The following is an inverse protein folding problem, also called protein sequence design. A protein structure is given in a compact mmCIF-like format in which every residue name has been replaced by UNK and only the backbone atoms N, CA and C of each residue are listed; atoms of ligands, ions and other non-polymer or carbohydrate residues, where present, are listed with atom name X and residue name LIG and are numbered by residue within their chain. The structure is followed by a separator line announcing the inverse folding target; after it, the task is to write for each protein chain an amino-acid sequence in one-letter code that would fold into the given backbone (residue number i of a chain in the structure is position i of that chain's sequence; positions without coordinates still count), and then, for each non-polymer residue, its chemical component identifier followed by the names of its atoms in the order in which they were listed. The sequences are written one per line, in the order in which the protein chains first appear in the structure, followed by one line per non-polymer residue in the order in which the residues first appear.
data_IF_330755049272
#
_entry.id   IF_330755049272
#
_cell.length_a   1.000
_cell.length_b   1.000
_cell.length_c   1.000
_cell.angle_alpha   90.00
_cell.angle_beta   90.00
_cell.angle_gamma   90.00
#
_symmetry.space_group_name_H-M   'P 1'
#
loop_
_entity.id
_entity.type
_entity.pdbx_description
1 polymer ?
#
# COMPACT_ATOMS: atom_id res chain seq x y z
N UNK A 1 -8.75 1.18 14.73
CA UNK A 1 -7.88 0.33 15.10
C UNK A 1 -7.56 -0.17 13.68
N UNK A 2 -5.98 0.17 12.93
CA UNK A 2 -5.71 0.03 11.29
C UNK A 2 -5.28 -1.16 11.48
N UNK A 3 -5.78 -2.83 10.78
CA UNK A 3 -5.47 -3.68 11.05
C UNK A 3 -5.11 -4.73 12.02
N UNK A 4 -5.97 -5.98 11.94
CA UNK A 4 -5.85 -6.98 12.83
C UNK A 4 -4.40 -7.73 13.01
N UNK A 5 -4.12 -8.10 14.39
CA UNK A 5 -2.93 -8.67 14.40
C UNK A 5 -3.23 -10.15 13.31
N UNK A 6 -1.98 -10.87 12.81
CA UNK A 6 -1.53 -12.02 13.24
C UNK A 6 -1.93 -13.02 14.01
N UNK A 7 -2.95 -13.98 13.55
CA UNK A 7 -3.46 -14.90 14.55
C UNK A 7 -2.68 -16.42 14.71
N UNK A 8 -2.14 -16.95 15.76
CA UNK A 8 -1.62 -18.49 15.34
C UNK A 8 -2.57 -19.34 16.70
N UNK A 9 -3.71 -20.05 16.50
CA UNK A 9 -4.37 -20.00 18.07
C UNK A 9 -3.74 -21.64 17.65
N UNK A 10 -3.12 -22.10 19.56
CA UNK A 10 -2.77 -23.50 20.08
C UNK A 10 -3.53 -24.21 21.26
N UNK A 11 -4.05 -25.33 20.80
CA UNK A 11 -5.22 -25.96 22.10
C UNK A 11 -5.04 -27.59 22.23
N UNK A 12 -5.38 -27.96 23.03
CA UNK A 12 -5.35 -29.24 23.11
C UNK A 12 -6.83 -29.89 22.44
N UNK A 13 -7.75 -28.96 21.86
CA UNK A 13 -8.82 -29.62 21.46
C UNK A 13 -9.38 -29.47 20.19
N UNK A 14 -9.04 -30.71 19.24
CA UNK A 14 -9.08 -30.80 17.58
C UNK A 14 -10.53 -29.79 17.32
N UNK A 15 -11.26 -30.41 18.18
CA UNK A 15 -12.89 -30.20 17.67
C UNK A 15 -13.02 -28.51 17.31
N UNK A 16 -12.68 -27.31 18.28
CA UNK A 16 -12.45 -26.04 18.01
C UNK A 16 -11.94 -25.59 16.74
N UNK A 17 -10.99 -26.42 16.54
CA UNK A 17 -10.21 -26.00 14.86
C UNK A 17 -11.38 -25.01 13.31
N UNK A 18 -12.72 -26.03 13.40
CA UNK A 18 -13.17 -25.17 12.85
C UNK A 18 -14.09 -23.89 12.90
N UNK A 19 -14.17 -23.92 14.66
CA UNK A 19 -14.28 -22.59 14.89
C UNK A 19 -13.57 -21.68 14.99
N UNK A 20 -12.50 -21.71 15.32
CA UNK A 20 -10.94 -20.98 15.35
C UNK A 20 -10.74 -20.26 14.02
N UNK A 21 -10.96 -21.07 12.93
CA UNK A 21 -11.02 -20.40 11.52
C UNK A 21 -12.30 -19.30 11.21
N UNK A 22 -13.48 -19.35 11.74
CA UNK A 22 -14.41 -18.41 11.85
C UNK A 22 -13.55 -16.77 12.23
N UNK A 23 -12.54 -17.10 13.19
CA UNK A 23 -12.17 -15.55 13.84
C UNK A 23 -11.37 -15.45 13.29
N UNK A 24 -10.90 -15.49 11.78
CA UNK A 24 -9.96 -15.13 11.26
C UNK A 24 -8.25 -15.44 11.23
N UNK A 25 -8.28 -17.00 12.11
CA UNK A 25 -6.70 -16.82 12.02
C UNK A 25 -6.13 -17.59 11.02
N UNK A 26 -4.84 -17.13 10.92
CA UNK A 26 -3.84 -17.56 9.51
C UNK A 26 -3.28 -19.96 10.28
N UNK A 27 -3.78 -19.92 11.67
CA UNK A 27 -3.64 -21.49 11.84
C UNK A 27 -3.94 -21.61 12.95
N UNK A 28 -4.01 -23.39 13.27
CA UNK A 28 -4.21 -23.96 14.46
C UNK A 28 -3.52 -25.18 14.59
N UNK A 29 -3.20 -24.73 15.80
CA UNK A 29 -1.94 -25.93 16.16
C UNK A 29 -2.44 -26.74 17.14
N UNK A 30 -2.96 -28.53 17.20
CA UNK A 30 -3.01 -28.89 17.96
C UNK A 30 -2.04 -29.27 18.72
N UNK A 31 -1.95 -28.95 20.85
CA UNK A 31 -1.11 -29.60 21.48
C UNK A 31 -1.22 -30.99 21.45
N UNK A 32 -0.20 -32.32 21.54
CA UNK A 32 1.53 -31.24 21.64
C UNK A 32 2.09 -31.02 20.13
N UNK A 33 2.40 -29.83 20.16
CA UNK A 33 3.02 -29.25 19.11
C UNK A 33 4.13 -29.38 18.66
N UNK A 34 4.87 -30.46 17.38
CA UNK A 34 6.13 -30.86 17.26
C UNK A 34 6.64 -29.36 16.71
N UNK A 35 8.03 -29.45 17.07
CA UNK A 35 9.11 -28.31 16.43
C UNK A 35 8.67 -28.06 15.14
N UNK A 36 8.91 -28.79 14.43
CA UNK A 36 7.98 -28.81 12.62
C UNK A 36 7.38 -28.28 12.56
N UNK A 37 6.22 -28.07 13.10
CA UNK A 37 4.77 -27.83 12.78
C UNK A 37 4.69 -26.90 13.28
N UNK A 38 5.45 -26.11 13.90
CA UNK A 38 5.65 -24.41 14.60
C UNK A 38 6.41 -23.99 14.03
N UNK A 39 7.64 -24.57 13.09
CA UNK A 39 8.51 -24.19 12.56
C UNK A 39 7.44 -23.32 11.25
N UNK A 40 6.62 -23.91 10.98
CA UNK A 40 5.89 -24.18 9.59
C UNK A 40 4.98 -23.19 9.85
N UNK A 41 4.01 -23.24 10.98
CA UNK A 41 3.14 -21.86 11.06
C UNK A 41 4.04 -20.48 11.46
N UNK A 42 4.95 -20.58 11.79
CA UNK A 42 6.10 -19.18 12.34
C UNK A 42 6.25 -18.99 10.66
N UNK A 43 7.04 -19.85 9.71
CA UNK A 43 6.84 -19.16 8.02
C UNK A 43 5.89 -19.21 7.53
N UNK A 44 4.55 -19.71 7.84
CA UNK A 44 3.58 -18.95 7.00
C UNK A 44 3.10 -17.75 7.81
N UNK A 45 3.19 -17.67 8.61
CA UNK A 45 2.76 -15.92 9.44
C UNK A 45 4.00 -14.99 9.04
N UNK A 46 5.08 -15.04 9.11
CA UNK A 46 6.36 -14.28 8.39
C UNK A 46 6.11 -14.13 6.74
N UNK A 47 5.91 -14.80 5.78
CA UNK A 47 5.37 -14.84 4.90
C UNK A 47 4.12 -14.26 4.54
N UNK A 48 2.82 -14.32 5.53
CA UNK A 48 1.73 -13.54 5.47
C UNK A 48 1.83 -12.09 5.54
N UNK A 49 2.96 -12.26 6.78
CA UNK A 49 3.03 -10.22 7.54
C UNK A 49 3.26 -9.65 6.18
N UNK A 50 4.24 -10.42 5.45
CA UNK A 50 5.23 -9.74 4.04
C UNK A 50 4.46 -9.37 2.94
N UNK A 51 3.53 -10.46 2.91
CA UNK A 51 2.42 -10.27 1.81
C UNK A 51 1.59 -9.62 2.21
N UNK A 52 1.63 -9.13 3.29
CA UNK A 52 0.70 -7.66 3.99
C UNK A 52 0.99 -7.04 3.48
N UNK A 53 2.36 -6.84 4.00
CA UNK A 53 3.53 -5.42 3.52
C UNK A 53 3.81 -4.88 2.22
N UNK A 54 3.60 -6.09 1.96
CA UNK A 54 3.74 -5.66 0.77
C UNK A 54 2.54 -5.48 -0.28
N UNK A 55 1.66 -5.60 0.15
CA UNK A 55 0.05 -5.30 -0.38
C UNK A 55 -0.29 -4.01 -0.14
N UNK A 56 0.48 -3.41 0.62
CA UNK A 56 1.07 -1.74 0.31
C UNK A 56 1.84 -1.79 -0.06
N UNK A 57 1.47 -1.89 -1.93
CA UNK A 57 2.18 -1.85 -3.32
C UNK A 57 3.23 -0.90 -3.46
N UNK A 58 4.39 -1.58 -3.12
CA UNK A 58 5.68 -0.77 -4.06
C UNK A 58 5.40 -0.80 -5.81
N UNK A 59 3.79 -0.13 -5.85
CA UNK A 59 3.64 0.70 -7.24
C UNK A 59 5.08 1.45 -7.62
N UNK A 60 5.73 0.84 -8.42
CA UNK A 60 6.93 1.66 -9.12
C UNK A 60 6.99 2.57 -9.85
N UNK A 61 5.30 2.57 -10.40
CA UNK A 61 5.40 3.11 -11.67
C UNK A 61 3.83 3.63 -11.91
N UNK A 62 3.65 4.59 -12.20
CA UNK A 62 2.54 5.06 -12.86
C UNK A 62 1.72 5.46 -14.15
N UNK A 63 0.53 4.97 -14.34
CA UNK A 63 0.46 4.63 -15.83
C UNK A 63 -0.54 6.24 -16.28
N UNK A 64 -0.09 7.16 -16.98
CA UNK A 64 -0.61 8.51 -17.14
C UNK A 64 -0.88 8.97 -18.75
N UNK A 65 -2.30 8.77 -19.30
CA UNK A 65 -2.92 9.37 -20.11
C UNK A 65 -2.46 10.30 -20.88
N UNK A 66 -1.78 11.11 -21.36
CA UNK A 66 -1.36 12.38 -21.53
C UNK A 66 -1.91 12.75 -23.16
N UNK A 67 -3.63 13.21 -23.30
CA UNK A 67 -3.92 13.59 -24.62
C UNK A 67 -4.35 12.08 -25.13
N UNK A 68 -3.75 12.08 -26.31
CA UNK A 68 -3.87 10.18 -26.39
C UNK A 68 -3.24 9.55 -26.27
N UNK A 69 -1.78 9.39 -26.03
CA UNK A 69 -1.11 8.38 -25.88
C UNK A 69 -0.99 8.01 -23.74
N UNK A 70 -0.82 6.58 -23.74
CA UNK A 70 -0.58 6.10 -22.41
C UNK A 70 0.64 6.29 -21.70
N UNK A 71 1.49 7.11 -21.21
CA UNK A 71 2.74 6.79 -20.68
C UNK A 71 3.14 5.84 -19.90
N UNK A 72 4.15 5.16 -19.84
CA UNK A 72 4.87 4.51 -18.38
C UNK A 72 5.13 5.51 -17.75
N UNK A 73 5.25 5.81 -16.11
CA UNK A 73 6.18 6.47 -15.16
C UNK A 73 7.04 6.46 -14.58
N UNK A 74 8.15 5.63 -13.87
CA UNK A 74 8.44 5.32 -13.16
C UNK A 74 8.61 6.15 -11.58
N UNK A 75 8.43 6.34 -10.56
CA UNK A 75 7.68 7.14 -9.54
C UNK A 75 9.36 7.52 -8.99
N UNK A 76 10.02 6.36 -9.15
CA UNK A 76 11.38 7.47 -8.50
C UNK A 76 11.84 8.32 -9.69
N UNK A 77 11.32 8.70 -10.99
CA UNK A 77 12.00 9.67 -11.60
C UNK A 77 10.70 10.93 -11.41
N UNK A 78 9.85 11.08 -10.77
CA UNK A 78 8.90 12.08 -10.25
C UNK A 78 9.77 13.12 -9.62
N UNK A 79 10.21 14.39 -9.23
CA UNK A 79 10.83 15.47 -8.82
C UNK A 79 9.43 16.07 -8.28
N UNK A 80 8.84 16.16 -8.47
CA UNK A 80 7.21 16.74 -7.80
C UNK A 80 6.38 16.62 -8.86
N UNK A 81 4.72 17.07 -8.17
CA UNK A 81 3.43 17.12 -8.64
C UNK A 81 2.68 18.09 -8.72
N UNK A 82 2.33 18.99 -9.96
CA UNK A 82 1.90 20.38 -9.49
C UNK A 82 0.37 20.43 -10.14
N UNK A 83 -0.71 21.03 -9.74
CA UNK A 83 -2.01 20.78 -9.63
C UNK A 83 -2.07 21.84 -10.65
N UNK A 84 -2.73 22.36 -11.84
CA UNK A 84 -3.20 23.14 -12.95
C UNK A 84 -4.84 23.24 -13.21
N UNK A 85 -5.70 24.15 -12.13
CA UNK A 85 -7.01 24.01 -12.46
C UNK A 85 -7.40 22.72 -12.85
N UNK A 86 -7.85 22.24 -14.08
CA UNK A 86 -8.53 20.92 -14.22
C UNK A 86 -7.40 20.11 -15.00
N UNK A 87 -6.40 20.23 -14.93
CA UNK A 87 -5.28 19.18 -15.20
C UNK A 87 -4.24 19.10 -13.68
N UNK A 88 -3.29 17.91 -14.07
CA UNK A 88 -2.03 18.00 -13.25
C UNK A 88 -0.89 17.89 -14.16
N UNK A 89 0.26 18.42 -13.67
CA UNK A 89 1.80 18.23 -14.30
C UNK A 89 2.58 17.88 -13.28
N UNK A 90 3.17 16.17 -13.65
CA UNK A 90 4.62 16.10 -13.57
C UNK A 90 5.64 16.16 -13.99
N UNK A 91 6.59 16.56 -13.22
CA UNK A 91 7.52 17.14 -13.64
C UNK A 91 8.65 16.08 -12.71
N UNK A 92 9.20 14.71 -14.12
CA UNK A 92 10.58 14.40 -14.00
C UNK A 92 11.37 14.90 -14.19
N UNK A 93 12.85 13.93 -13.88
CA UNK A 93 13.93 14.17 -13.85
C UNK A 93 14.38 14.75 -15.54
N UNK A 94 13.70 13.97 -16.96
CA UNK A 94 13.50 14.07 -18.23
C UNK A 94 12.55 15.16 -19.03
N UNK A 95 11.62 14.51 -18.74
CA UNK A 95 10.37 16.03 -19.07
C UNK A 95 9.50 16.05 -18.48
N UNK A 96 8.20 16.90 -18.77
CA UNK A 96 7.34 17.44 -17.96
C UNK A 96 5.98 16.75 -18.81
N UNK A 97 5.08 15.85 -18.08
CA UNK A 97 3.84 15.55 -18.44
C UNK A 97 2.53 15.90 -17.83
N UNK A 98 1.40 16.57 -18.78
CA UNK A 98 0.49 16.94 -18.20
C UNK A 98 -0.95 16.20 -18.79
N UNK A 99 -1.70 15.76 -17.78
CA UNK A 99 -2.84 15.20 -17.88
C UNK A 99 -3.81 16.14 -17.39
N UNK A 100 -4.99 15.61 -17.88
CA UNK A 100 -6.44 16.24 -17.88
C UNK A 100 -7.18 15.35 -16.66
N UNK A 101 -6.60 15.88 -15.18
CA UNK A 101 -6.69 14.95 -13.91
C UNK A 101 -6.92 16.29 -13.09
N UNK A 102 -7.18 15.58 -11.82
CA UNK A 102 -7.33 16.51 -10.19
C UNK A 102 -6.40 15.59 -9.62
N UNK A 103 -5.82 16.84 -8.96
CA UNK A 103 -4.66 15.89 -8.41
C UNK A 103 -5.17 15.48 -7.07
N UNK A 104 -6.07 15.43 -6.24
CA UNK A 104 -6.97 14.69 -5.95
C UNK A 104 -7.08 12.64 -5.84
N UNK A 105 -7.69 12.71 -6.93
CA UNK A 105 -7.37 11.65 -7.58
C UNK A 105 -6.17 10.91 -8.63
N UNK A 106 -4.90 11.58 -8.43
CA UNK A 106 -3.81 10.90 -8.90
C UNK A 106 -3.30 10.80 -7.33
N UNK A 107 -3.31 11.78 -6.31
CA UNK A 107 -3.11 11.04 -4.99
C UNK A 107 -3.60 10.02 -4.19
N UNK A 108 -4.71 9.01 -4.83
CA UNK A 108 -5.35 8.17 -4.64
C UNK A 108 -4.56 7.09 -5.02
N UNK A 109 -4.19 7.01 -6.64
CA UNK A 109 -3.26 6.49 -6.81
C UNK A 109 -1.82 6.19 -6.90
N UNK A 110 -1.38 7.51 -5.88
CA UNK A 110 -0.16 7.24 -5.36
C UNK A 110 0.17 6.39 -4.58
N UNK A 111 1.25 5.56 -4.34
CA UNK A 111 1.87 4.69 -3.00
C UNK A 111 1.61 5.65 -1.48
N UNK A 112 1.41 5.20 -0.59
CA UNK A 112 1.59 6.07 0.78
C UNK A 112 3.12 6.00 1.40
N UNK A 113 3.91 6.97 1.44
CA UNK A 113 4.80 7.06 2.55
C UNK A 113 5.87 7.40 1.35
N UNK A 114 5.39 7.50 -0.23
CA UNK A 114 6.66 8.10 -1.01
C UNK A 114 6.27 9.57 -1.14
N UNK A 115 5.14 9.68 -1.45
CA UNK A 115 5.09 11.62 -1.57
C UNK A 115 4.49 12.51 -0.57
N UNK A 116 4.96 13.57 -0.38
CA UNK A 116 4.61 14.56 0.53
C UNK A 116 3.67 15.70 -0.17
N UNK A 117 2.69 15.85 0.56
CA UNK A 117 1.58 16.95 -0.46
C UNK A 117 1.74 18.31 0.51
N UNK A 118 2.60 19.30 -0.14
CA UNK A 118 3.11 20.46 0.42
C UNK A 118 1.75 21.56 -0.54
N UNK A 119 1.30 22.62 0.16
CA UNK A 119 0.05 23.25 -0.41
C UNK A 119 0.35 24.55 0.11
N UNK A 120 0.64 25.51 -1.30
CA UNK A 120 1.23 26.72 -0.87
C UNK A 120 0.41 27.64 -0.91
N UNK A 121 0.54 28.28 0.73
CA UNK A 121 -0.40 29.34 1.37
C UNK A 121 0.51 30.26 1.16
N UNK A 122 -0.25 31.48 0.29
CA UNK A 122 0.28 33.28 -0.07
C UNK A 122 -0.48 33.88 1.32
N UNK A 123 -0.13 34.17 2.08
CA UNK A 123 -0.78 35.47 3.22
C UNK A 123 -0.20 36.72 2.01
N UNK A 124 -1.32 37.06 1.89
CA UNK A 124 -1.97 38.28 1.43
C UNK A 124 -1.67 39.51 2.72
N UNK A 125 0.07 40.14 2.89
CA UNK A 125 -0.19 41.14 3.90
C UNK A 125 -0.49 41.89 3.06
N UNK A 126 -1.99 42.58 3.07
CA UNK A 126 -2.06 43.97 2.86
C UNK A 126 -2.31 44.83 3.74
N UNK A 127 -2.18 45.77 4.54
CA UNK A 127 -2.15 47.09 5.22
C UNK A 127 -2.59 47.64 4.82
#
# INVERSE_FOLDING_TARGET
METPPVTIITSANPQYALEGFELDVLDYLVKPISGERLTKAVSKAKEYIELRKNSSTSTTYLFLKCEKVIEKIMLEDILYIESLHNYVALHTKMKRYVTYNSLKKLEAELPEGKFVKIQKIIYSSDQ
#
